data_IF_800745330337
#
_entry.id   IF_800745330337
#
_cell.length_a   1.000
_cell.length_b   1.000
_cell.length_c   1.000
_cell.angle_alpha   90.00
_cell.angle_beta   90.00
_cell.angle_gamma   90.00
#
_symmetry.space_group_name_H-M   'P 1'
#
loop_
_entity.id
_entity.type
_entity.pdbx_description
1 polymer ?
#
# COMPACT_ATOMS: atom_id res chain seq x y z
N UNK A 1 -11.14 -11.58 2.10
CA UNK A 1 -11.58 -12.70 3.22
C UNK A 1 -10.08 -12.73 3.97
N UNK A 2 -10.34 -13.03 5.05
CA UNK A 2 -9.36 -13.76 5.96
C UNK A 2 -9.03 -14.96 5.74
N UNK A 3 -7.45 -15.44 6.05
CA UNK A 3 -7.10 -16.21 6.41
C UNK A 3 -6.54 -16.19 7.42
N UNK A 4 -6.65 -16.74 8.29
CA UNK A 4 -6.24 -16.19 10.33
C UNK A 4 -5.82 -14.35 9.83
N UNK A 5 -4.28 -14.38 9.84
CA UNK A 5 -3.92 -13.27 9.58
C UNK A 5 -3.25 -12.58 8.12
N UNK A 6 -3.65 -13.54 7.42
CA UNK A 6 -2.91 -13.26 5.60
C UNK A 6 -4.89 -12.69 5.13
N UNK A 7 -4.76 -11.91 4.34
CA UNK A 7 -5.98 -11.18 3.35
C UNK A 7 -5.79 -11.92 1.97
N UNK A 8 -6.83 -12.42 2.03
CA UNK A 8 -7.20 -12.74 0.54
C UNK A 8 -8.37 -10.93 0.16
N UNK A 9 -7.27 -11.07 -1.29
CA UNK A 9 -8.17 -10.03 -2.47
C UNK A 9 -8.05 -10.09 -3.84
N UNK A 10 -9.48 -9.91 -4.03
CA UNK A 10 -9.80 -10.33 -5.07
C UNK A 10 -9.99 -9.35 -6.14
N UNK A 11 -8.61 -8.95 -7.06
CA UNK A 11 -9.80 -7.77 -8.15
C UNK A 11 -10.60 -7.68 -8.74
N UNK A 12 -11.81 -6.87 -8.57
CA UNK A 12 -12.85 -6.73 -9.48
C UNK A 12 -12.84 -6.25 -10.36
N UNK A 13 -11.83 -5.95 -11.10
CA UNK A 13 -11.48 -4.72 -12.43
C UNK A 13 -12.77 -3.56 -12.75
N UNK A 14 -13.21 -3.24 -11.44
CA UNK A 14 -14.09 -1.97 -11.31
C UNK A 14 -13.91 -1.37 -10.21
N UNK A 15 -14.33 0.11 -10.18
CA UNK A 15 -14.47 0.95 -9.04
C UNK A 15 -15.63 -0.20 -8.21
N UNK A 16 -14.79 -0.13 -6.97
CA UNK A 16 -16.67 -0.14 -6.14
C UNK A 16 -16.79 1.12 -4.89
N UNK A 17 -18.22 1.46 -5.54
CA UNK A 17 -18.14 2.73 -4.58
C UNK A 17 -17.64 2.55 -2.91
N UNK A 18 -17.19 3.86 -2.35
CA UNK A 18 -17.24 4.18 -1.06
C UNK A 18 -16.28 3.01 -0.70
N UNK A 19 -15.66 2.36 -1.38
CA UNK A 19 -14.83 0.76 -0.85
C UNK A 19 -13.42 1.22 -0.24
N UNK A 20 -12.94 2.57 -0.58
CA UNK A 20 -11.78 3.49 -0.73
C UNK A 20 -12.12 4.61 -0.10
N UNK A 21 -12.77 5.22 0.46
CA UNK A 21 -13.02 6.27 0.78
C UNK A 21 -12.36 7.11 1.86
N UNK A 22 -12.42 8.20 1.90
CA UNK A 22 -11.64 8.81 3.24
C UNK A 22 -12.85 8.40 5.05
N UNK A 23 -14.03 8.54 4.33
CA UNK A 23 -14.71 7.81 5.50
C UNK A 23 -14.57 6.24 5.81
N UNK A 24 -14.48 5.03 4.94
CA UNK A 24 -13.73 4.16 5.11
C UNK A 24 -12.08 3.75 5.54
N UNK A 25 -12.04 4.88 5.81
CA UNK A 25 -10.64 4.98 6.52
C UNK A 25 -10.45 5.45 8.13
N UNK A 26 -11.38 6.26 8.32
CA UNK A 26 -11.63 5.99 9.67
C UNK A 26 -12.65 5.64 10.16
N UNK A 27 -13.08 4.72 9.55
CA UNK A 27 -14.08 3.45 9.85
C UNK A 27 -13.11 2.51 10.21
N UNK A 28 -11.88 1.86 9.64
CA UNK A 28 -11.42 1.27 9.86
C UNK A 28 -10.47 1.16 11.27
N UNK A 29 -10.35 2.49 11.71
CA UNK A 29 -8.99 3.16 12.27
C UNK A 29 -9.44 2.79 13.90
N UNK A 30 -7.92 2.23 14.50
CA UNK A 30 -8.08 1.56 16.06
C UNK A 30 -8.85 0.51 15.95
N UNK A 31 -9.91 -0.36 15.43
CA UNK A 31 -10.63 -1.62 14.81
C UNK A 31 -9.29 -2.80 14.60
N UNK A 32 -10.23 -3.78 16.23
CA UNK A 32 -9.36 -5.12 15.84
C UNK A 32 -9.48 -5.71 14.74
N UNK A 33 -8.63 -6.17 14.39
CA UNK A 33 -9.12 -7.57 13.35
C UNK A 33 -10.29 -8.50 12.95
N UNK A 34 -10.97 -8.71 12.79
CA UNK A 34 -12.26 -9.19 13.04
C UNK A 34 -13.35 -8.61 12.92
N UNK A 35 -13.52 -7.59 13.70
CA UNK A 35 -14.56 -6.12 14.09
C UNK A 35 -15.01 -5.51 13.01
N UNK A 36 -14.63 -5.95 12.12
CA UNK A 36 -15.25 -5.25 10.29
C UNK A 36 -15.21 -6.38 9.59
N UNK A 37 -15.53 -6.46 8.12
CA UNK A 37 -15.32 -6.86 7.17
C UNK A 37 -13.79 -6.89 6.93
N UNK A 38 -13.18 -7.84 6.25
CA UNK A 38 -12.15 -7.73 5.83
C UNK A 38 -11.71 -7.21 4.56
N UNK A 39 -10.50 -6.25 4.86
CA UNK A 39 -10.02 -5.16 3.89
C UNK A 39 -8.25 -4.55 4.28
N UNK A 40 -8.05 -4.15 3.22
CA UNK A 40 -6.81 -3.64 3.18
C UNK A 40 -6.07 -2.55 4.36
N UNK A 41 -7.47 -2.01 4.93
CA UNK A 41 -6.98 -0.97 5.63
C UNK A 41 -7.54 -1.53 7.30
N UNK A 42 -7.25 -2.73 7.26
CA UNK A 42 -7.43 -3.35 8.65
C UNK A 42 -6.16 -4.09 9.21
N UNK A 43 -5.46 -4.64 7.99
CA UNK A 43 -3.99 -5.11 7.94
C UNK A 43 -3.18 -3.89 8.36
N UNK A 44 -3.09 -2.80 7.26
CA UNK A 44 -2.50 -1.34 7.51
C UNK A 44 -2.63 -1.00 9.11
N UNK A 45 -4.13 -1.05 9.63
CA UNK A 45 -4.16 -0.57 11.33
C UNK A 45 -3.57 -1.41 12.19
N UNK A 46 -3.92 -3.15 11.90
CA UNK A 46 -2.70 -4.18 12.74
C UNK A 46 -1.45 -3.49 12.55
N UNK A 47 -0.45 -3.65 11.00
CA UNK A 47 0.88 -3.28 11.39
C UNK A 47 1.29 -1.94 12.19
N UNK A 48 0.30 -1.15 12.12
CA UNK A 48 0.68 0.29 12.51
C UNK A 48 0.32 -0.55 14.48
N UNK A 49 -0.56 -0.86 14.80
CA UNK A 49 -0.54 -1.13 16.22
C UNK A 49 0.35 -1.61 16.74
N UNK A 50 0.44 -3.37 15.68
CA UNK A 50 1.69 -3.91 16.25
C UNK A 50 3.40 -3.33 16.36
N UNK A 51 3.38 -2.42 15.34
CA UNK A 51 4.19 -1.75 15.48
C UNK A 51 4.29 -0.54 16.85
N UNK A 52 3.54 0.09 17.46
CA UNK A 52 3.65 0.85 18.55
C UNK A 52 3.41 -0.08 19.55
N UNK A 53 2.88 -1.52 20.17
CA UNK A 53 2.69 -2.23 20.82
C UNK A 53 3.96 -3.54 21.03
N UNK A 54 4.69 -3.94 19.81
CA UNK A 54 5.82 -4.62 19.90
C UNK A 54 7.31 -3.69 19.69
N UNK A 55 7.14 -2.74 20.01
CA UNK A 55 8.16 -1.41 19.51
C UNK A 55 9.26 -1.82 18.19
N UNK A 56 8.69 -2.63 17.19
CA UNK A 56 9.48 -3.37 16.50
C UNK A 56 8.79 -2.79 15.07
N UNK A 57 9.12 -2.98 13.70
CA UNK A 57 9.23 -2.53 12.46
C UNK A 57 8.76 -3.13 11.99
N UNK A 58 7.18 -3.47 11.34
CA UNK A 58 6.68 -3.63 10.32
C UNK A 58 6.97 -4.24 8.89
N UNK A 59 6.33 -5.30 8.46
CA UNK A 59 6.57 -5.40 6.86
C UNK A 59 4.78 -5.86 5.99
N UNK A 60 4.57 -5.61 5.55
CA UNK A 60 3.20 -6.21 4.34
C UNK A 60 4.01 -6.26 3.82
N UNK A 61 3.62 -7.65 2.92
CA UNK A 61 4.45 -8.16 1.79
C UNK A 61 2.89 -8.71 0.80
N UNK A 62 2.90 -7.76 -0.23
CA UNK A 62 1.80 -7.75 -1.34
C UNK A 62 2.14 -8.63 -2.62
N UNK A 63 1.88 -9.89 -2.71
CA UNK A 63 2.34 -11.18 -3.72
C UNK A 63 0.81 -11.59 -4.54
N UNK A 64 1.32 -12.04 -6.06
CA UNK A 64 -0.03 -12.36 -6.45
C UNK A 64 0.24 -12.17 -8.07
N UNK A 65 0.00 -12.84 -9.19
CA UNK A 65 0.26 -12.96 -10.46
C UNK A 65 0.21 -11.42 -10.94
N UNK A 66 0.77 -11.14 -12.04
CA UNK A 66 0.50 -10.02 -12.94
C UNK A 66 -0.97 -9.86 -13.17
N UNK A 67 -1.39 -8.13 -13.01
CA UNK A 67 -2.93 -8.30 -12.73
C UNK A 67 -3.80 -8.57 -12.03
N UNK A 68 -3.06 -9.16 -10.65
CA UNK A 68 -3.98 -9.28 -9.58
C UNK A 68 -4.73 -8.22 -9.05
N UNK A 69 -3.90 -7.33 -8.77
CA UNK A 69 -4.40 -6.06 -8.06
C UNK A 69 -3.16 -5.28 -7.16
N UNK A 70 -1.76 -6.02 -6.97
CA UNK A 70 -0.83 -5.58 -6.24
C UNK A 70 -0.81 -4.31 -6.00
N UNK A 71 -0.32 -3.66 -6.98
CA UNK A 71 0.07 -1.79 -7.14
C UNK A 71 -1.19 -1.23 -6.49
N UNK A 72 -2.03 -1.67 -6.88
CA UNK A 72 -3.21 -0.70 -6.07
C UNK A 72 -3.38 -1.22 -4.71
N UNK A 73 -3.40 -2.46 -4.38
CA UNK A 73 -3.63 -2.64 -3.23
C UNK A 73 -2.45 -2.15 -2.15
N UNK A 74 -0.77 -1.68 -2.66
CA UNK A 74 -0.22 -1.28 -2.01
C UNK A 74 -0.69 0.25 -2.25
N UNK A 75 -1.18 0.79 -2.98
CA UNK A 75 -1.64 2.29 -3.11
C UNK A 75 -2.58 2.74 -2.19
N UNK A 76 -3.57 1.55 -1.79
CA UNK A 76 -4.32 1.69 -0.82
C UNK A 76 -3.73 2.09 0.53
N UNK A 77 -2.53 0.61 0.74
CA UNK A 77 -2.37 0.23 1.82
C UNK A 77 -1.63 1.96 2.56
N UNK A 78 -0.26 2.80 1.77
CA UNK A 78 -0.02 4.05 1.33
C UNK A 78 -0.81 4.46 2.29
N UNK A 79 -2.06 4.99 1.47
CA UNK A 79 -2.88 6.04 1.86
C UNK A 79 -3.05 5.99 3.30
N UNK A 80 -3.51 4.55 3.38
CA UNK A 80 -3.74 4.46 5.17
C UNK A 80 -2.64 4.67 6.34
N UNK A 81 -1.18 4.01 5.58
CA UNK A 81 -0.21 4.46 6.74
C UNK A 81 0.17 6.08 6.53
N UNK A 82 -0.23 6.60 5.75
CA UNK A 82 -0.02 7.82 5.62
C UNK A 82 -1.17 8.54 6.25
N UNK A 83 -2.16 8.03 6.58
CA UNK A 83 -3.51 9.24 6.93
C UNK A 83 -3.16 9.39 7.97
N UNK A 84 -3.06 11.04 8.30
CA UNK A 84 -3.24 11.42 9.47
C UNK A 84 -4.13 11.73 10.44
N UNK A 85 -4.50 11.46 11.30
CA UNK A 85 -5.88 12.28 12.17
C UNK A 85 -6.73 13.75 11.90
N UNK A 86 -5.17 14.34 11.99
CA UNK A 86 -5.16 16.23 11.54
C UNK A 86 -6.12 16.16 10.02
N UNK A 87 -6.30 16.03 9.33
CA UNK A 87 -7.04 15.79 8.41
C UNK A 87 -6.32 16.12 7.18
N UNK A 88 -5.33 16.33 7.24
CA UNK A 88 -4.25 16.55 5.77
C UNK A 88 -3.19 15.47 6.22
N UNK A 89 -2.91 15.06 4.68
CA UNK A 89 -1.40 14.42 4.46
C UNK A 89 -0.80 15.12 4.82
N UNK A 90 0.29 15.77 5.53
CA UNK A 90 1.42 16.53 5.31
C UNK A 90 2.06 16.50 3.94
N UNK A 91 2.85 17.20 3.90
CA UNK A 91 3.54 17.57 2.42
C UNK A 91 5.06 16.07 1.90
N UNK A 92 4.81 15.45 3.49
CA UNK A 92 5.71 14.26 3.23
C UNK A 92 4.92 13.29 2.49
N UNK A 93 3.70 12.82 3.15
CA UNK A 93 2.95 12.21 2.75
C UNK A 93 2.69 11.81 1.60
N UNK A 94 2.17 13.39 1.06
CA UNK A 94 2.06 13.44 -0.46
C UNK A 94 3.39 13.33 -1.36
N UNK A 95 4.48 13.75 -0.68
CA UNK A 95 5.24 12.87 -1.61
C UNK A 95 5.50 11.53 -1.74
N UNK A 96 5.56 10.73 -0.71
CA UNK A 96 5.37 9.18 -0.47
C UNK A 96 4.35 8.63 -1.52
N UNK A 97 3.27 9.51 -1.82
CA UNK A 97 1.85 9.22 -2.72
C UNK A 97 2.36 9.83 -4.00
N UNK A 98 2.66 10.49 -4.36
CA UNK A 98 3.06 10.91 -5.42
C UNK A 98 4.74 10.22 -6.34
N UNK A 99 5.53 10.19 -5.99
CA UNK A 99 6.52 8.85 -6.00
C UNK A 99 6.04 7.60 -6.85
N UNK A 100 4.77 7.40 -6.34
CA UNK A 100 4.29 6.07 -7.36
C UNK A 100 4.05 6.38 -9.11
N UNK A 101 3.37 7.36 -9.17
CA UNK A 101 2.99 7.68 -10.50
C UNK A 101 4.80 7.79 -11.56
N UNK A 102 5.36 8.35 -10.83
CA UNK A 102 6.86 8.68 -11.30
C UNK A 102 7.23 7.08 -11.65
N UNK A 103 7.68 6.00 -10.52
CA UNK A 103 8.05 4.92 -10.76
C UNK A 103 7.25 4.12 -11.80
N UNK A 104 5.94 4.41 -11.69
CA UNK A 104 5.21 3.82 -12.43
C UNK A 104 5.35 4.05 -14.32
N UNK A 105 5.76 5.45 -14.33
CA UNK A 105 6.28 5.88 -15.79
C UNK A 105 7.19 5.15 -16.37
N UNK A 106 8.37 5.07 -15.62
CA UNK A 106 9.69 4.20 -15.82
C UNK A 106 9.41 3.08 -15.63
N UNK A 107 8.88 2.46 -14.72
CA UNK A 107 8.86 0.83 -14.58
C UNK A 107 7.87 -0.02 -14.63
N UNK A 108 6.82 0.85 -14.91
CA UNK A 108 5.83 -0.43 -15.56
C UNK A 108 6.12 -0.67 -17.26
N UNK A 109 5.18 -1.32 -18.22
CA UNK A 109 4.85 -1.66 -19.21
C UNK A 109 3.84 -2.50 -19.69
N UNK A 110 2.92 -2.02 -20.55
CA UNK A 110 2.13 -2.82 -21.54
C UNK A 110 2.86 -4.03 -21.83
N UNK A 111 2.05 -5.49 -21.40
CA UNK A 111 2.32 -6.82 -21.35
C UNK A 111 1.21 -7.22 -21.88
N UNK A 112 1.07 -8.54 -22.64
CA UNK A 112 -0.19 -9.17 -22.98
C UNK A 112 -1.05 -9.89 -22.21
N UNK A 113 -0.53 -9.40 -21.05
CA UNK A 113 -2.15 -10.05 -19.78
C UNK A 113 -2.23 -8.50 -18.86
N UNK A 114 -1.59 -7.52 -19.18
CA UNK A 114 -1.69 -6.68 -18.06
C UNK A 114 -0.89 -5.56 -18.94
N UNK A 115 -2.17 -3.80 -19.14
CA UNK A 115 -1.83 -2.70 -19.63
C UNK A 115 -0.65 -2.18 -18.62
N UNK A 116 -0.37 -2.51 -17.45
CA UNK A 116 0.10 -1.54 -16.13
C UNK A 116 0.61 -2.69 -15.65
N UNK A 117 1.83 -3.09 -15.97
CA UNK A 117 2.42 -4.59 -15.40
C UNK A 117 3.87 -4.03 -14.53
N UNK A 118 4.19 -3.60 -13.53
CA UNK A 118 5.84 -3.58 -13.05
C UNK A 118 6.52 -4.32 -13.56
N UNK A 119 7.59 -4.10 -13.73
CA UNK A 119 8.81 -4.71 -14.54
C UNK A 119 9.92 -4.76 -13.60
N UNK A 120 9.55 -4.36 -12.31
CA UNK A 120 10.20 -3.85 -11.09
C UNK A 120 10.05 -4.39 -9.62
N UNK A 121 10.78 -5.11 -9.20
CA UNK A 121 10.46 -5.10 -7.53
C UNK A 121 10.53 -3.59 -6.85
N UNK A 122 9.81 -3.51 -5.85
CA UNK A 122 9.57 -2.07 -5.10
C UNK A 122 9.12 -2.40 -3.82
N UNK A 123 10.27 -1.71 -2.78
CA UNK A 123 10.10 -1.47 -1.15
C UNK A 123 10.23 -0.10 -0.73
N UNK A 124 9.02 -0.18 -0.36
CA UNK A 124 8.68 1.28 0.22
C UNK A 124 8.84 1.41 1.86
N UNK A 125 9.36 2.33 2.58
CA UNK A 125 9.92 2.01 3.60
C UNK A 125 8.75 3.63 3.93
N UNK A 126 8.09 3.40 5.47
CA UNK A 126 7.33 4.58 5.82
C UNK A 126 8.24 4.77 7.25
N UNK A 127 8.37 5.57 7.41
CA UNK A 127 9.05 6.15 8.48
C UNK A 127 7.95 6.71 9.75
N UNK A 128 8.27 6.09 10.93
CA UNK A 128 7.32 6.86 12.26
C UNK A 128 8.31 7.35 13.22
N UNK A 129 7.50 8.19 14.00
CA UNK A 129 8.27 8.87 15.34
C UNK A 129 7.88 8.02 16.25
N UNK A 130 8.60 8.79 17.56
CA UNK A 130 8.04 8.09 18.98
C UNK A 130 6.78 8.24 19.23
N UNK A 131 6.09 9.47 18.14
CA UNK A 131 4.69 10.15 18.58
C UNK A 131 3.35 9.09 17.25
N UNK A 132 4.34 7.83 16.71
CA UNK A 132 3.69 7.54 15.54
C UNK A 132 3.09 8.71 14.70
N UNK A 133 3.66 9.77 14.10
CA UNK A 133 3.82 10.54 13.37
C UNK A 133 4.86 9.74 12.15
N UNK A 134 4.00 10.39 10.51
CA UNK A 134 5.17 10.01 9.53
C UNK A 134 6.18 11.15 9.72
N UNK A 135 7.07 10.64 9.27
CA UNK A 135 8.35 11.59 9.21
C UNK A 135 9.22 11.45 8.07
N UNK A 136 8.96 10.49 7.48
CA UNK A 136 9.74 10.24 6.51
C UNK A 136 9.22 8.95 5.57
N UNK A 137 10.20 8.74 4.46
CA UNK A 137 9.97 7.41 4.03
C UNK A 137 11.32 7.58 2.92
N UNK A 138 11.48 6.06 2.12
CA UNK A 138 12.33 5.80 1.44
C UNK A 138 11.69 4.49 0.71
N UNK A 139 12.22 4.86 -0.87
CA UNK A 139 12.42 4.23 -1.80
C UNK A 139 13.05 3.06 -2.70
N UNK A 140 13.16 1.84 -2.38
CA UNK A 140 14.12 1.15 -2.85
C UNK A 140 13.48 0.59 -3.93
N UNK A 141 13.81 0.23 -5.46
CA UNK A 141 13.78 -0.46 -6.51
C UNK A 141 14.64 -1.84 -6.94
N UNK A 142 14.49 -2.80 -7.28
CA UNK A 142 15.12 -3.84 -7.11
C UNK A 142 14.86 -4.66 -8.69
N UNK A 143 15.50 -5.34 -9.49
CA UNK A 143 14.94 -6.14 -10.66
C UNK A 143 14.56 -5.58 -11.73
N UNK A 144 15.05 -4.14 -11.77
CA UNK A 144 14.47 -3.73 -13.45
C UNK A 144 14.55 -4.36 -14.75
N UNK A 145 13.16 -5.03 -14.98
CA UNK A 145 13.71 -5.21 -16.54
C UNK A 145 14.19 -4.83 -17.85
N UNK A 146 15.82 -4.67 -17.76
CA UNK A 146 16.44 -3.61 -18.51
C UNK A 146 16.44 -4.52 -19.93
N UNK A 147 16.55 -5.81 -20.20
CA UNK A 147 16.23 -6.08 -21.16
C UNK A 147 15.45 -5.98 -22.18
N UNK A 148 14.05 -5.20 -21.76
CA UNK A 148 13.63 -4.47 -22.32
C UNK A 148 13.63 -3.07 -22.92
N UNK A 149 14.93 -2.29 -22.80
CA UNK A 149 15.64 -1.22 -23.18
C UNK A 149 16.37 -1.22 -24.65
N UNK A 150 16.72 -2.62 -24.85
CA UNK A 150 17.12 -2.57 -25.99
C UNK A 150 16.31 -3.72 -27.14
N UNK A 151 15.81 -3.08 -27.78
CA UNK A 151 15.34 -3.69 -28.63
C UNK A 151 15.55 -2.76 -29.98
#
# INVERSE_FOLDING_TARGET
TYVANILIAVNPYREIKDLYSPSTINKYNGRSLGELPPHVYAIADKAIRDMRVLKSSQSIIVSGESGAGKTESTKYLLKYLCYSSNDSSGPIEQKILDANPILEAFGNAKTTRNNNSSRFGKFIEVHYDGKSQVVGGYISHYLLEKSRICT
#
